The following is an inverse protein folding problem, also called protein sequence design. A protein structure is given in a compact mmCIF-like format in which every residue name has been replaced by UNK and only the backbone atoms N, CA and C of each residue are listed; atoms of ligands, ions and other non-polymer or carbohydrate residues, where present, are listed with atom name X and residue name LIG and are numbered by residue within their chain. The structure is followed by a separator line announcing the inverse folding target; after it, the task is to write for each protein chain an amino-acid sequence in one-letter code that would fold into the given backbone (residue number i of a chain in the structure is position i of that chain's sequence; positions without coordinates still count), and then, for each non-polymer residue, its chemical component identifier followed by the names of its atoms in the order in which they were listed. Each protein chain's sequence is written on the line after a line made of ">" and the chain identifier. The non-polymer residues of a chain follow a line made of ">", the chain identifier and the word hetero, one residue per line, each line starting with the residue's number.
data_IF_148423825579
#
_entry.id   IF_148423825579
#
_cell.length_a   1.000
_cell.length_b   1.000
_cell.length_c   1.000
_cell.angle_alpha   90.00
_cell.angle_beta   90.00
_cell.angle_gamma   90.00
#
_symmetry.space_group_name_H-M   'P 1'
#
loop_
_entity.id
_entity.type
_entity.pdbx_description
1 polymer ?
#
# COMPACT_ATOMS: atom_id res chain seq x y z
N UNK A 1 47.01 -35.04 26.01
CA UNK A 1 45.83 -34.04 26.13
C UNK A 1 46.24 -32.78 25.28
N UNK A 2 45.02 -32.56 24.30
CA UNK A 2 45.39 -31.41 23.27
C UNK A 2 43.90 -30.94 23.24
N UNK A 3 42.81 -30.20 24.03
CA UNK A 3 41.56 -29.80 23.98
C UNK A 3 41.93 -28.70 22.70
N UNK A 4 40.87 -28.88 21.71
CA UNK A 4 40.67 -28.17 20.70
C UNK A 4 39.24 -27.24 21.09
N UNK A 5 39.27 -26.45 21.31
CA UNK A 5 38.24 -25.51 21.75
C UNK A 5 37.62 -24.93 20.15
N UNK A 6 36.65 -25.36 20.06
CA UNK A 6 35.76 -24.93 19.13
C UNK A 6 34.85 -23.63 19.17
N UNK A 7 35.49 -22.13 18.74
CA UNK A 7 34.70 -21.32 18.83
C UNK A 7 33.35 -21.27 17.92
N UNK A 8 32.09 -21.54 18.69
CA UNK A 8 30.88 -21.08 17.94
C UNK A 8 30.43 -19.66 17.85
N UNK A 9 30.82 -19.63 16.09
CA UNK A 9 30.23 -18.23 15.71
C UNK A 9 28.89 -18.21 15.48
N UNK A 10 27.86 -17.38 16.75
CA UNK A 10 26.86 -17.44 16.35
C UNK A 10 26.40 -16.61 15.19
N UNK A 11 25.96 -17.17 14.59
CA UNK A 11 24.64 -16.56 13.42
C UNK A 11 23.86 -15.69 14.05
N UNK A 12 24.31 -14.61 13.39
CA UNK A 12 22.71 -13.45 13.88
C UNK A 12 22.23 -13.54 12.35
N UNK A 13 20.72 -14.40 12.76
CA UNK A 13 19.69 -14.85 12.09
C UNK A 13 19.28 -13.42 11.67
N UNK A 14 19.53 -12.38 10.61
CA UNK A 14 18.49 -11.30 9.97
C UNK A 14 17.18 -12.09 10.12
N UNK A 15 15.94 -11.83 10.51
CA UNK A 15 14.66 -12.12 10.48
C UNK A 15 14.33 -12.03 8.74
N UNK A 16 14.94 -12.69 7.72
CA UNK A 16 14.25 -12.61 6.36
C UNK A 16 12.69 -12.42 6.42
N UNK A 17 12.48 -10.90 6.16
CA UNK A 17 10.74 -10.51 6.04
C UNK A 17 10.48 -11.61 4.85
N UNK A 18 9.14 -11.98 5.30
CA UNK A 18 8.52 -13.33 3.97
C UNK A 18 7.77 -12.54 3.61
N UNK A 19 7.15 -13.03 2.35
CA UNK A 19 5.77 -12.33 1.78
C UNK A 19 4.40 -12.35 2.60
N UNK A 20 4.51 -13.92 3.78
CA UNK A 20 3.35 -13.97 4.53
C UNK A 20 3.45 -12.98 5.57
N UNK A 21 4.89 -12.24 5.62
CA UNK A 21 4.07 -10.78 6.46
C UNK A 21 3.48 -9.39 6.61
N UNK A 22 3.13 -9.90 4.90
CA UNK A 22 2.13 -8.81 3.81
C UNK A 22 0.64 -9.44 4.41
N UNK A 23 0.81 -10.52 4.55
CA UNK A 23 -1.07 -11.42 4.82
C UNK A 23 -1.52 -10.83 5.75
N UNK A 24 -2.75 -9.98 5.27
CA UNK A 24 -3.47 -9.59 6.23
C UNK A 24 -5.29 -10.77 6.03
N UNK A 25 -5.16 -11.20 7.01
CA UNK A 25 -6.69 -12.15 7.30
C UNK A 25 -8.05 -12.00 7.79
N UNK A 26 -8.52 -11.63 7.23
CA UNK A 26 -10.35 -11.66 8.23
C UNK A 26 -10.94 -12.73 8.66
N UNK A 27 -11.00 -12.38 9.93
CA UNK A 27 -11.81 -13.71 10.68
C UNK A 27 -13.03 -12.86 11.23
N UNK A 28 -14.30 -13.61 10.85
CA UNK A 28 -15.46 -13.15 12.07
C UNK A 28 -15.13 -13.89 13.52
N UNK A 29 -14.96 -12.84 14.75
CA UNK A 29 -15.48 -13.30 15.83
C UNK A 29 -16.42 -14.11 16.24
N UNK A 30 -16.72 -14.14 17.29
CA UNK A 30 -17.60 -14.96 18.46
C UNK A 30 -18.89 -14.21 17.78
N UNK A 31 -19.21 -12.35 18.31
CA UNK A 31 -19.49 -11.46 18.13
C UNK A 31 -20.12 -11.16 16.58
N UNK A 32 -19.44 -12.14 15.30
CA UNK A 32 -19.94 -11.79 14.13
C UNK A 32 -19.38 -10.11 13.69
N UNK A 33 -17.63 -9.72 14.39
CA UNK A 33 -17.23 -8.86 13.82
C UNK A 33 -16.08 -9.40 13.10
N UNK A 34 -15.60 -8.32 12.18
CA UNK A 34 -14.39 -8.83 11.43
C UNK A 34 -13.31 -8.07 12.17
N UNK A 35 -12.50 -9.29 12.69
CA UNK A 35 -10.93 -9.39 12.89
C UNK A 35 -10.34 -9.55 12.07
N UNK A 36 -9.01 -8.62 11.64
CA UNK A 36 -8.14 -8.37 10.76
C UNK A 36 -6.57 -8.53 11.37
N UNK A 37 -6.18 -9.62 10.83
CA UNK A 37 -4.91 -10.41 11.91
C UNK A 37 -3.55 -10.81 10.50
N UNK A 38 -2.74 -9.92 10.61
CA UNK A 38 -1.26 -9.81 10.31
C UNK A 38 -0.32 -8.60 11.00
N UNK A 39 1.15 -8.57 10.14
CA UNK A 39 2.14 -8.06 10.96
C UNK A 39 1.66 -6.21 10.38
N UNK A 40 0.69 -6.51 9.28
CA UNK A 40 0.75 -4.88 8.70
C UNK A 40 -0.91 -4.36 9.37
N UNK A 41 -1.63 -5.45 10.08
CA UNK A 41 -3.46 -4.87 9.96
C UNK A 41 -3.78 -3.70 10.57
N UNK A 42 -3.14 -3.37 11.47
CA UNK A 42 -2.76 -2.22 12.21
C UNK A 42 -3.75 -2.51 13.63
N UNK A 43 -3.98 -2.11 14.86
CA UNK A 43 -4.44 -0.42 14.51
C UNK A 43 -2.92 0.57 14.58
N UNK A 44 -3.41 1.28 13.61
CA UNK A 44 -2.14 2.45 13.68
C UNK A 44 -2.85 3.58 13.84
N UNK A 45 -2.29 4.43 14.79
CA UNK A 45 -2.94 5.79 15.47
C UNK A 45 -2.75 7.14 14.19
N UNK A 46 -2.29 7.24 13.01
CA UNK A 46 -2.85 8.09 11.98
C UNK A 46 -2.21 6.72 10.43
N UNK A 47 -2.50 7.57 8.97
CA UNK A 47 -2.70 7.08 7.87
C UNK A 47 -0.60 7.08 7.61
N UNK A 48 0.01 8.19 8.23
CA UNK A 48 1.06 8.00 7.92
C UNK A 48 2.16 6.73 8.71
N UNK A 49 1.98 6.84 10.09
CA UNK A 49 2.48 5.61 10.80
C UNK A 49 2.42 4.42 9.80
N UNK A 50 1.12 3.71 9.22
CA UNK A 50 0.40 2.84 8.48
C UNK A 50 1.51 2.71 7.28
N UNK A 51 1.46 4.07 6.49
CA UNK A 51 2.37 3.92 5.58
C UNK A 51 4.10 3.73 6.10
N UNK A 52 4.54 4.37 7.11
CA UNK A 52 5.53 4.37 7.14
C UNK A 52 6.17 3.00 7.51
N UNK A 53 4.98 1.83 8.11
CA UNK A 53 5.24 0.76 8.77
C UNK A 53 5.29 -0.06 7.39
N UNK A 54 3.75 0.02 6.56
CA UNK A 54 4.05 -0.62 5.23
C UNK A 54 4.85 -0.74 4.50
N UNK A 55 5.96 0.19 3.62
CA UNK A 55 7.10 0.89 3.47
C UNK A 55 8.45 0.03 3.86
N UNK A 56 8.40 -0.05 5.16
CA UNK A 56 9.76 -0.66 6.20
C UNK A 56 9.56 -2.61 6.01
N UNK A 57 8.47 -2.93 6.16
CA UNK A 57 8.14 -4.16 5.54
C UNK A 57 8.11 -4.71 4.13
N UNK A 58 7.18 -3.83 3.31
CA UNK A 58 7.67 -4.05 1.47
C UNK A 58 9.08 -3.73 1.03
N UNK A 59 9.61 -3.08 1.26
CA UNK A 59 10.97 -2.87 1.42
C UNK A 59 11.97 -3.65 1.49
N UNK A 60 11.81 -4.88 2.78
CA UNK A 60 12.47 -5.78 3.27
C UNK A 60 12.23 -7.07 2.31
N UNK A 61 11.32 -7.23 1.32
CA UNK A 61 10.83 -8.81 0.74
C UNK A 61 11.60 -8.04 -0.69
N UNK A 62 12.49 -7.13 -1.24
CA UNK A 62 13.51 -6.64 -2.45
C UNK A 62 12.31 -6.37 -3.97
N UNK A 63 12.81 -6.79 -4.69
CA UNK A 63 12.08 -6.38 -6.14
C UNK A 63 11.40 -6.60 -6.60
N UNK A 64 10.53 -6.23 -6.48
CA UNK A 64 8.44 -6.01 -6.40
C UNK A 64 8.58 -4.48 -7.35
N UNK A 65 7.48 -3.91 -8.01
CA UNK A 65 7.41 -2.95 -8.63
C UNK A 65 6.70 -1.64 -7.12
N UNK A 66 6.07 -2.58 -6.35
CA UNK A 66 5.35 -2.14 -4.99
C UNK A 66 4.20 -2.89 -5.14
N UNK A 67 2.85 -2.23 -3.86
CA UNK A 67 2.40 -3.40 -3.75
C UNK A 67 0.78 -1.80 -3.92
N UNK A 68 -0.31 -2.43 -3.54
CA UNK A 68 -1.99 -1.50 -3.31
C UNK A 68 -2.14 -2.42 -2.39
N UNK A 69 -2.64 -1.49 -0.80
CA UNK A 69 -3.29 -1.68 0.46
C UNK A 69 -5.34 -1.36 -0.10
N UNK A 70 -5.81 -2.20 0.60
CA UNK A 70 -6.98 -1.47 0.92
C UNK A 70 -7.17 -0.72 2.15
N UNK A 71 -7.08 -0.13 2.51
CA UNK A 71 -7.02 0.37 4.20
C UNK A 71 -8.66 1.03 4.39
N UNK A 72 -8.56 1.15 5.62
CA UNK A 72 -9.90 1.97 6.16
C UNK A 72 -9.59 2.38 7.54
N UNK A 73 -10.46 3.48 8.09
CA UNK A 73 -10.40 3.75 9.65
C UNK A 73 -11.57 2.91 10.62
N UNK A 74 -11.41 2.94 11.53
CA UNK A 74 -12.37 2.49 12.44
C UNK A 74 -12.15 2.51 14.26
N UNK A 75 -13.35 3.06 14.96
CA UNK A 75 -12.92 3.84 15.85
C UNK A 75 -12.40 2.99 17.06
N UNK A 76 -11.44 3.15 18.22
CA UNK A 76 -11.30 2.23 19.32
C UNK A 76 -12.03 2.03 20.40
N UNK A 77 -11.83 1.44 21.32
CA UNK A 77 -12.61 1.38 22.86
C UNK A 77 -12.74 3.18 23.35
N UNK A 78 -11.69 4.08 22.93
CA UNK A 78 -11.85 4.95 23.19
C UNK A 78 -12.46 6.69 22.41
N UNK A 79 -13.34 5.80 21.41
CA UNK A 79 -13.74 6.40 20.12
C UNK A 79 -12.88 7.26 19.28
N UNK A 80 -11.38 7.07 19.06
CA UNK A 80 -10.75 8.03 18.43
C UNK A 80 -10.44 6.73 17.36
N UNK A 81 -10.92 7.43 15.89
CA UNK A 81 -10.14 7.05 14.76
C UNK A 81 -9.09 6.26 14.47
N UNK A 82 -9.11 4.72 14.13
CA UNK A 82 -7.44 4.18 14.38
C UNK A 82 -7.34 3.54 12.83
N UNK A 83 -6.45 3.35 12.21
CA UNK A 83 -6.67 3.10 10.68
C UNK A 83 -5.47 1.60 10.95
N UNK A 84 -6.31 0.99 9.55
CA UNK A 84 -6.30 -0.46 9.44
C UNK A 84 -5.86 -0.45 7.76
N UNK A 85 -4.87 -1.66 7.78
CA UNK A 85 -4.75 -2.27 6.19
C UNK A 85 -6.01 -3.37 6.27
N UNK A 86 -6.80 -3.77 5.31
CA UNK A 86 -7.62 -5.06 5.00
C UNK A 86 -7.11 -5.84 3.88
N UNK A 87 -6.41 -5.79 2.81
CA UNK A 87 -5.97 -6.34 2.11
C UNK A 87 -4.40 -5.64 1.79
N UNK A 88 -3.65 -6.97 0.97
CA UNK A 88 -2.51 -6.25 0.41
C UNK A 88 -2.15 -7.33 -0.58
N UNK A 89 -2.14 -6.36 -1.91
CA UNK A 89 -1.56 -7.14 -3.45
C UNK A 89 -0.47 -6.46 -3.79
N UNK A 90 0.47 -7.47 -4.80
CA UNK A 90 1.25 -7.01 -5.58
C UNK A 90 1.09 -6.24 -6.99
N UNK A 91 1.86 -4.70 -6.96
CA UNK A 91 1.59 -3.98 -7.75
C UNK A 91 2.58 -5.03 -9.17
N UNK A 92 1.27 -5.05 -10.07
CA UNK A 92 2.22 -5.96 -11.27
C UNK A 92 1.95 -4.88 -12.19
N UNK A 93 2.96 -4.99 -13.07
CA UNK A 93 2.67 -4.46 -14.87
C UNK A 93 3.63 -4.30 -15.62
N UNK A 94 4.24 -3.27 -16.59
CA UNK A 94 4.55 -2.95 -17.73
C UNK A 94 6.32 -3.25 -17.40
N UNK A 95 7.21 -3.92 -18.36
CA UNK A 95 8.52 -3.81 -18.41
C UNK A 95 8.83 -2.23 -19.54
N UNK A 96 7.88 -1.28 -19.93
CA UNK A 96 8.40 -0.10 -20.64
C UNK A 96 7.70 0.98 -19.56
N UNK A 97 6.83 0.89 -18.20
CA UNK A 97 7.46 1.66 -17.01
C UNK A 97 5.89 2.67 -16.94
N UNK A 98 4.65 2.41 -17.58
CA UNK A 98 3.46 2.90 -16.96
C UNK A 98 2.62 2.73 -16.41
N UNK A 99 2.00 1.61 -17.07
CA UNK A 99 0.68 0.93 -16.56
C UNK A 99 1.31 0.04 -15.58
N UNK A 100 0.50 0.06 -14.54
CA UNK A 100 0.67 -0.82 -13.29
C UNK A 100 -0.76 -1.45 -12.68
N UNK A 101 -1.10 -2.40 -12.25
CA UNK A 101 -2.61 -3.24 -11.84
C UNK A 101 -2.03 -4.06 -10.54
N UNK A 102 -3.09 -4.03 -9.57
CA UNK A 102 -3.33 -4.41 -8.32
C UNK A 102 -4.84 -5.01 -8.71
N UNK A 103 -4.75 -6.68 -7.84
CA UNK A 103 -6.08 -7.20 -7.97
C UNK A 103 -6.55 -6.89 -6.54
N UNK A 104 -7.67 -6.07 -6.05
CA UNK A 104 -8.08 -5.94 -4.82
C UNK A 104 -9.73 -6.72 -4.61
N UNK A 105 -9.97 -7.10 -3.36
CA UNK A 105 -11.05 -7.04 -3.48
C UNK A 105 -12.06 -6.36 -3.02
N UNK A 106 -13.58 -7.36 -4.09
CA UNK A 106 -14.59 -6.07 -3.70
C UNK A 106 -15.47 -5.94 -2.03
N UNK A 107 -15.31 -7.11 -1.14
CA UNK A 107 -15.89 -6.64 0.16
C UNK A 107 -14.47 -7.15 1.06
N UNK A 108 -14.25 -6.30 1.48
CA UNK A 108 -13.17 -6.64 2.90
C UNK A 108 -13.42 -7.64 3.88
N UNK A 109 -14.86 -7.85 4.16
CA UNK A 109 -15.19 -8.74 4.97
C UNK A 109 -15.50 -10.16 4.19
N UNK A 110 -15.76 -10.25 2.97
CA UNK A 110 -16.21 -10.88 2.44
C UNK A 110 -15.17 -11.15 0.76
N UNK A 111 -14.13 -11.49 0.59
CA UNK A 111 -12.96 -11.35 -0.21
C UNK A 111 -13.34 -12.30 -1.51
N UNK A 112 -14.32 -12.84 -1.80
CA UNK A 112 -15.02 -13.78 -2.68
C UNK A 112 -15.16 -12.77 -4.17
N UNK A 113 -15.23 -11.78 -4.20
CA UNK A 113 -15.41 -11.16 -5.33
C UNK A 113 -13.98 -10.24 -5.80
N UNK A 114 -13.37 -9.70 -6.82
CA UNK A 114 -12.02 -8.98 -6.80
C UNK A 114 -12.56 -8.25 -7.91
N UNK A 115 -11.71 -6.96 -7.86
CA UNK A 115 -11.67 -6.07 -9.14
C UNK A 115 -10.33 -5.89 -9.11
N UNK A 116 -9.81 -5.53 -10.44
CA UNK A 116 -8.27 -4.77 -11.09
C UNK A 116 -8.68 -3.36 -11.06
N UNK A 117 -7.92 -3.08 -10.16
CA UNK A 117 -6.77 -1.62 -10.46
C UNK A 117 -5.94 -1.55 -11.49
N UNK A 118 -6.45 -0.35 -12.55
CA UNK A 118 -5.35 0.13 -13.29
C UNK A 118 -4.83 1.14 -13.07
N UNK A 119 -3.68 1.53 -12.99
CA UNK A 119 -2.95 2.31 -12.57
C UNK A 119 -2.21 2.93 -14.16
N UNK A 120 -3.11 4.04 -14.66
CA UNK A 120 -1.59 4.45 -15.52
C UNK A 120 -0.70 5.46 -15.27
N UNK A 121 0.22 5.43 -15.54
CA UNK A 121 1.09 6.45 -14.94
C UNK A 121 2.51 7.28 -15.68
N UNK A 122 3.19 7.62 -15.46
CA UNK A 122 4.15 8.33 -15.91
C UNK A 122 5.75 8.46 -15.31
N UNK A 123 6.53 8.36 -16.06
CA UNK A 123 7.69 8.26 -15.35
C UNK A 123 8.77 9.66 -15.39
N UNK A 124 9.25 9.92 -14.52
CA UNK A 124 9.92 11.41 -14.69
C UNK A 124 11.36 10.81 -13.69
N UNK A 125 12.23 10.69 -14.63
CA UNK A 125 13.86 10.40 -14.45
C UNK A 125 13.43 8.99 -13.42
N UNK A 126 13.85 8.30 -12.56
CA UNK A 126 14.00 7.16 -11.83
C UNK A 126 12.35 6.75 -11.33
N UNK A 127 11.66 8.21 -11.08
CA UNK A 127 10.57 7.79 -10.48
C UNK A 127 9.68 7.57 -11.30
N UNK A 128 8.73 6.92 -11.23
CA UNK A 128 7.18 6.34 -11.32
C UNK A 128 5.84 6.65 -10.61
N UNK A 129 5.02 7.55 -11.63
CA UNK A 129 3.84 7.95 -10.62
C UNK A 129 2.79 7.84 -11.68
N UNK A 130 1.71 7.93 -10.34
CA UNK A 130 -0.17 7.71 -11.08
C UNK A 130 -0.43 8.84 -11.46
N UNK A 131 -1.16 8.43 -13.26
CA UNK A 131 -1.75 9.56 -14.24
C UNK A 131 -3.48 9.20 -14.19
N UNK A 132 -3.93 7.80 -13.49
CA UNK A 132 -4.80 7.39 -13.75
C UNK A 132 -4.92 6.40 -12.67
N UNK A 133 -6.63 6.57 -12.02
CA UNK A 133 -6.68 5.27 -10.84
C UNK A 133 -7.89 4.58 -11.35
N UNK A 134 -8.48 3.78 -12.00
CA UNK A 134 -9.46 2.57 -13.27
C UNK A 134 -9.91 1.59 -12.67
N UNK A 135 -11.07 1.40 -12.65
CA UNK A 135 -11.71 -0.01 -12.35
C UNK A 135 -11.20 -0.45 -13.70
N UNK A 136 -10.32 -1.88 -14.31
CA UNK A 136 -9.97 -2.57 -15.35
C UNK A 136 -11.02 -2.88 -16.07
N UNK A 137 -12.19 -3.26 -15.45
CA UNK A 137 -13.50 -3.74 -15.92
C UNK A 137 -14.41 -3.00 -16.66
N UNK A 138 -14.42 -1.95 -15.92
CA UNK A 138 -15.54 -0.60 -16.50
C UNK A 138 -15.01 0.08 -17.05
N UNK A 139 -13.61 0.56 -17.17
CA UNK A 139 -13.08 1.29 -17.76
C UNK A 139 -13.88 3.27 -16.82
N UNK A 140 -14.12 2.73 -15.40
CA UNK A 140 -14.38 3.97 -14.37
C UNK A 140 -13.98 4.16 -13.68
N UNK A 141 -13.22 5.69 -13.07
CA UNK A 141 -12.72 5.79 -11.99
C UNK A 141 -12.91 4.83 -10.77
N UNK A 142 -11.61 4.81 -10.27
CA UNK A 142 -12.08 3.62 -8.90
C UNK A 142 -12.32 3.95 -7.82
N UNK A 143 -13.00 3.70 -7.29
CA UNK A 143 -14.24 3.60 -6.58
C UNK A 143 -14.00 3.54 -4.99
N UNK A 144 -12.78 3.30 -4.75
CA UNK A 144 -12.24 2.75 -3.41
C UNK A 144 -11.05 3.46 -2.76
N UNK A 145 -11.11 3.62 -1.32
CA UNK A 145 -9.38 3.94 -1.04
C UNK A 145 -8.75 3.35 -0.86
N UNK A 146 -7.10 3.61 -1.77
CA UNK A 146 -6.32 2.35 -2.49
C UNK A 146 -5.00 3.34 -1.69
N UNK A 147 -3.87 2.74 -0.40
CA UNK A 147 -2.67 3.20 -0.67
C UNK A 147 -1.48 2.31 -1.63
N UNK A 148 -1.14 3.15 -2.25
CA UNK A 148 -0.19 2.92 -3.50
C UNK A 148 1.35 3.18 -3.04
N UNK A 149 1.99 1.75 -2.70
CA UNK A 149 3.13 1.38 -2.17
C UNK A 149 4.20 1.23 -3.32
N UNK A 150 4.68 2.42 -3.97
CA UNK A 150 5.44 2.22 -5.20
C UNK A 150 7.30 2.14 -4.97
N UNK A 151 7.45 0.70 -4.96
CA UNK A 151 9.41 0.28 -4.74
C UNK A 151 9.83 0.85 -5.92
N UNK A 152 10.67 1.86 -5.59
CA UNK A 152 12.11 2.27 -6.30
C UNK A 152 13.25 1.01 -6.17
N UNK A 153 14.14 0.57 -7.12
CA UNK A 153 14.93 -0.17 -7.00
C UNK A 153 16.77 0.24 -6.45
N UNK A 154 16.49 1.82 -5.38
CA UNK A 154 17.07 2.28 -4.59
C UNK A 154 16.87 1.69 -3.27
N UNK A 155 15.67 1.10 -2.67
CA UNK A 155 15.04 0.69 -1.41
C UNK A 155 14.15 1.97 -1.43
N UNK A 156 13.87 3.11 -1.78
CA UNK A 156 13.47 4.33 -2.22
C UNK A 156 11.45 3.87 -2.10
N UNK A 157 10.66 3.98 -1.23
CA UNK A 157 9.25 3.66 -1.22
C UNK A 157 8.47 5.36 -1.07
N UNK A 158 7.55 5.24 -2.51
CA UNK A 158 6.88 6.32 -1.83
C UNK A 158 5.48 5.99 -1.83
N UNK A 159 4.65 6.18 -1.14
CA UNK A 159 3.10 5.83 -0.72
C UNK A 159 2.21 7.07 -1.62
N UNK A 160 1.26 7.09 -2.27
CA UNK A 160 0.51 7.37 -3.18
C UNK A 160 -0.72 7.19 -2.71
N UNK A 161 -1.82 7.61 -1.82
CA UNK A 161 -3.04 7.52 -1.16
C UNK A 161 -3.87 8.05 -2.17
N UNK A 162 -5.24 7.29 -2.27
CA UNK A 162 -6.42 7.79 -3.22
C UNK A 162 -7.52 7.61 -1.97
N UNK A 163 -8.09 8.42 -2.04
CA UNK A 163 -9.44 8.39 -1.44
C UNK A 163 -11.19 8.64 -2.99
N UNK A 164 -11.78 7.03 -2.87
CA UNK A 164 -12.52 6.96 -3.49
C UNK A 164 -13.43 7.96 -3.88
N UNK A 165 -13.97 8.37 -2.77
CA UNK A 165 -15.35 9.40 -2.41
C UNK A 165 -14.62 10.89 -2.96
N UNK A 166 -13.18 11.11 -2.42
CA UNK A 166 -13.20 12.56 -2.83
C UNK A 166 -12.08 12.72 -3.86
N UNK A 167 -11.93 11.75 -4.45
CA UNK A 167 -11.24 11.89 -5.61
C UNK A 167 -10.08 12.46 -5.61
N UNK A 168 -9.22 12.47 -4.39
CA UNK A 168 -8.15 12.78 -4.25
C UNK A 168 -6.95 12.09 -4.03
N UNK A 169 -5.79 12.59 -4.76
CA UNK A 169 -4.51 12.18 -4.71
C UNK A 169 -3.51 12.74 -3.78
N UNK A 170 -3.37 11.76 -2.76
CA UNK A 170 -2.03 12.44 -1.71
C UNK A 170 -1.37 11.59 -1.71
N UNK A 171 0.05 11.79 -1.19
CA UNK A 171 1.62 11.66 -1.84
C UNK A 171 2.09 11.33 -0.02
N UNK A 172 2.85 10.64 0.64
CA UNK A 172 3.57 10.67 1.53
C UNK A 172 4.49 11.51 1.40
N UNK A 173 4.55 12.59 2.68
CA UNK A 173 5.86 13.15 2.83
C UNK A 173 6.08 13.44 4.00
N UNK A 174 7.33 13.53 4.38
CA UNK A 174 8.39 13.35 6.21
C UNK A 174 7.33 13.51 7.43
N UNK A 175 6.32 14.44 7.00
CA UNK A 175 5.64 15.69 7.77
C UNK A 175 4.24 14.60 7.49
N UNK A 176 3.61 14.21 6.77
CA UNK A 176 2.59 13.56 6.16
C UNK A 176 2.26 13.43 4.82
N UNK A 177 0.68 12.93 5.18
CA UNK A 177 0.02 12.84 3.53
C UNK A 177 -0.38 14.50 3.00
N UNK A 178 0.38 14.81 1.94
CA UNK A 178 -0.07 16.19 1.27
C UNK A 178 -0.52 15.92 -0.11
N UNK A 179 -1.92 16.59 -0.25
CA UNK A 179 -2.65 16.44 -1.76
C UNK A 179 -1.63 16.89 -3.16
N UNK A 180 -1.37 16.33 -3.88
CA UNK A 180 -0.90 16.50 -5.32
C UNK A 180 -1.97 16.36 -6.22
N UNK A 181 -3.06 15.61 -6.38
CA UNK A 181 -3.91 16.15 -7.35
C UNK A 181 -4.93 15.37 -7.30
N UNK A 182 -6.23 15.69 -8.07
CA UNK A 182 -7.59 15.03 -7.76
C UNK A 182 -8.19 14.83 -9.00
N UNK A 183 -8.97 13.73 -9.60
CA UNK A 183 -9.42 12.94 -10.24
C UNK A 183 -10.43 13.76 -10.55
N UNK A 184 -10.53 14.36 -11.92
CA UNK A 184 -11.58 15.56 -12.29
C UNK A 184 -12.57 14.64 -13.20
N UNK A 185 -12.40 13.26 -13.32
CA UNK A 185 -13.51 13.08 -15.09
C UNK A 185 -13.68 11.17 -14.13
N UNK A 186 -14.84 10.69 -15.04
CA UNK A 186 -15.09 9.73 -14.49
C UNK A 186 -14.31 8.29 -15.12
N UNK A 187 -13.18 9.03 -16.32
CA UNK A 187 -11.98 8.06 -17.25
C UNK A 187 -11.03 8.13 -15.94
N UNK A 188 -10.89 8.53 -14.83
CA UNK A 188 -9.63 8.75 -13.67
C UNK A 188 -8.67 9.06 -13.94
N UNK A 189 -9.12 10.69 -14.95
CA UNK A 189 -7.81 11.17 -15.33
C UNK A 189 -8.12 12.14 -14.27
N UNK A 190 -6.09 12.78 -13.86
CA UNK A 190 -5.84 13.47 -12.89
C UNK A 190 -5.62 14.65 -13.03
N UNK A 191 -5.72 15.44 -12.71
CA UNK A 191 -5.03 17.58 -12.65
C UNK A 191 -4.40 17.48 -11.32
N UNK A 192 -2.86 17.69 -11.62
CA UNK A 192 -2.33 18.37 -10.15
C UNK A 192 -2.95 19.61 -9.94
N UNK A 193 -2.55 19.49 -8.81
CA UNK A 193 -3.00 20.71 -7.92
C UNK A 193 -2.43 21.95 -8.27
N UNK A 194 -2.47 23.01 -8.27
CA UNK A 194 -1.36 24.29 -8.19
C UNK A 194 -0.37 24.27 -7.06
N UNK A 195 0.36 24.80 -7.08
CA UNK A 195 1.52 24.67 -5.91
C UNK A 195 1.90 23.10 -5.24
N UNK A 196 1.04 22.21 -5.81
CA UNK A 196 1.38 20.61 -5.61
C UNK A 196 2.71 20.77 -6.35
N UNK A 197 4.25 20.61 -6.20
CA UNK A 197 4.83 19.65 -6.73
C UNK A 197 5.24 18.38 -6.52
N UNK A 198 5.39 17.46 -7.42
CA UNK A 198 5.04 16.08 -6.92
C UNK A 198 6.70 16.45 -5.94
N UNK A 199 6.49 15.88 -5.04
CA UNK A 199 8.11 16.27 -4.29
C UNK A 199 8.85 15.08 -3.92
N UNK A 200 9.69 15.18 -4.50
CA UNK A 200 11.02 14.01 -4.65
C UNK A 200 10.71 13.48 -3.63
#
# INVERSE_FOLDING_TARGET
>A
MRWVVLGSLLFVGGCATSRADLDVRVREDANGLARYEGALAGPYDDVDELAEAGCERMVGLGASLGYCAVFFSAPDDEGRDRWFIGHVADLTGGRRGEDRTCTLPIDLVEPSGVEVLSLQGRREGPAWRPTRFLNQRTGATWARDVLVFSLEGSGKCTVYGFVGFSRVVTVSHGDGFRPVATVYDERGAMQVLAGSEWLP
#
